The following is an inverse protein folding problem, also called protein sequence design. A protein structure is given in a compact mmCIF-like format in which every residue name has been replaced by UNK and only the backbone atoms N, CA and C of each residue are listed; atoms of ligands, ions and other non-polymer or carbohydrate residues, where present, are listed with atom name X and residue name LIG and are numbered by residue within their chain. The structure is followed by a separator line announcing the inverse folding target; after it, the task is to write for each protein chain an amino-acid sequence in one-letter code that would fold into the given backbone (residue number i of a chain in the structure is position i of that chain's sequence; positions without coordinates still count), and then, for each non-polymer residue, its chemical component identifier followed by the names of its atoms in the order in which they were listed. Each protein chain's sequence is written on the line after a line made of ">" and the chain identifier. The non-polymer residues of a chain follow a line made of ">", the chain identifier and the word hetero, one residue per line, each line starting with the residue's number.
data_IF_124161215152
#
_entry.id   IF_124161215152
#
_cell.length_a   1.000
_cell.length_b   1.000
_cell.length_c   1.000
_cell.angle_alpha   90.00
_cell.angle_beta   90.00
_cell.angle_gamma   90.00
#
_symmetry.space_group_name_H-M   'P 1'
#
loop_
_entity.id
_entity.type
_entity.pdbx_description
1 polymer ?
#
# COMPACT_ATOMS: atom_id res chain seq x y z
N UNK A 1 25.17 5.85 -9.56
CA UNK A 1 24.70 5.82 -7.83
C UNK A 1 23.11 6.81 -7.08
N UNK A 2 23.10 7.58 -7.19
CA UNK A 2 22.31 8.38 -6.81
C UNK A 2 20.84 8.09 -7.54
N UNK A 3 20.55 8.11 -8.59
CA UNK A 3 19.40 7.03 -8.99
C UNK A 3 18.68 5.65 -8.29
N UNK A 4 19.76 4.77 -8.03
CA UNK A 4 19.43 3.68 -6.77
C UNK A 4 19.20 4.13 -5.36
N UNK A 5 19.94 4.86 -5.17
CA UNK A 5 19.37 5.46 -3.65
C UNK A 5 18.01 5.97 -3.83
N UNK A 6 17.40 6.54 -4.75
CA UNK A 6 16.39 7.28 -4.48
C UNK A 6 15.38 6.52 -4.88
N UNK A 7 15.51 5.61 -5.29
CA UNK A 7 14.61 4.10 -5.56
C UNK A 7 13.71 3.25 -4.81
N UNK A 8 15.14 3.08 -4.10
CA UNK A 8 14.88 2.68 -2.61
C UNK A 8 14.41 3.65 -1.67
N UNK A 9 15.19 4.60 -1.40
CA UNK A 9 14.03 5.74 -0.57
C UNK A 9 12.64 6.04 -1.00
N UNK A 10 12.43 6.15 -2.26
CA UNK A 10 10.84 5.93 -2.44
C UNK A 10 9.65 5.07 -2.60
N UNK A 11 10.65 3.94 -2.89
CA UNK A 11 10.39 2.14 -2.87
C UNK A 11 9.68 2.37 -1.14
N UNK A 12 10.55 2.44 0.16
CA UNK A 12 10.33 2.47 1.38
C UNK A 12 9.29 3.29 2.00
N UNK A 13 9.13 4.85 1.23
CA UNK A 13 8.18 5.55 1.41
C UNK A 13 6.81 5.06 0.84
N UNK A 14 6.79 4.77 -0.37
CA UNK A 14 5.30 4.28 -1.01
C UNK A 14 5.27 2.97 -0.33
N UNK A 15 5.70 2.01 -0.31
CA UNK A 15 5.67 1.25 0.73
C UNK A 15 4.49 1.41 1.85
N UNK A 16 5.79 2.20 2.49
CA UNK A 16 4.85 2.84 3.92
C UNK A 16 3.76 3.21 3.99
N UNK A 17 3.73 4.01 3.31
CA UNK A 17 2.17 4.63 3.39
C UNK A 17 1.45 3.77 3.07
N UNK A 18 1.53 2.67 2.13
CA UNK A 18 0.08 2.16 1.29
C UNK A 18 -0.04 0.85 2.16
N UNK A 19 0.76 0.42 3.33
CA UNK A 19 0.63 -0.98 3.65
C UNK A 19 0.55 -0.52 5.23
N UNK A 20 0.57 0.53 5.74
CA UNK A 20 0.41 0.86 7.24
C UNK A 20 -0.75 0.14 8.22
N UNK A 21 -1.57 0.15 7.15
CA UNK A 21 -3.08 -0.45 7.60
C UNK A 21 -2.95 -2.04 7.44
N UNK A 22 -2.15 -2.09 6.92
CA UNK A 22 -2.30 -3.96 7.25
C UNK A 22 -1.60 -4.65 8.34
N UNK A 23 -1.07 -3.85 8.95
CA UNK A 23 -0.11 -3.97 9.92
C UNK A 23 -1.07 -4.21 11.27
N UNK A 24 -2.45 -3.97 10.97
CA UNK A 24 -3.46 -4.07 11.72
C UNK A 24 -4.46 -5.49 11.19
N UNK A 25 -4.75 -5.61 9.82
CA UNK A 25 -5.30 -6.76 9.47
C UNK A 25 -4.26 -7.89 9.77
N UNK A 26 -3.49 -7.90 9.51
CA UNK A 26 -1.85 -9.15 9.72
C UNK A 26 -1.78 -9.25 11.38
N UNK A 27 -2.11 -8.41 12.10
CA UNK A 27 -2.63 -8.66 13.50
C UNK A 27 -3.67 -9.61 14.03
N UNK A 28 -4.42 -9.06 13.39
CA UNK A 28 -6.27 -9.71 13.61
C UNK A 28 -5.70 -11.03 13.16
N UNK A 29 -4.96 -11.16 12.19
CA UNK A 29 -4.71 -12.37 11.09
C UNK A 29 -3.57 -13.53 12.55
N UNK A 30 -2.41 -12.73 13.29
CA UNK A 30 -1.58 -13.63 13.86
C UNK A 30 -2.19 -14.06 15.00
N UNK A 31 -3.11 -13.30 15.54
CA UNK A 31 -3.54 -13.27 16.89
C UNK A 31 -4.94 -14.75 16.92
N UNK A 32 -5.24 -15.04 15.19
CA UNK A 32 -5.90 -16.07 15.13
C UNK A 32 -5.39 -17.34 14.81
N UNK A 33 -4.41 -17.43 15.10
CA UNK A 33 -3.17 -18.96 14.66
C UNK A 33 -3.92 -19.84 16.28
N UNK A 34 -3.83 -21.20 15.15
CA UNK A 34 -4.42 -22.38 16.25
C UNK A 34 -3.54 -23.32 15.33
N UNK A 35 -4.41 -24.76 15.57
CA UNK A 35 -3.65 -25.80 15.56
C UNK A 35 -3.40 -26.33 13.91
N UNK A 36 -5.09 -25.27 13.17
CA UNK A 36 -5.29 -25.86 11.76
C UNK A 36 -4.40 -24.44 10.70
N UNK A 37 -4.38 -23.02 11.51
CA UNK A 37 -4.08 -21.79 11.48
C UNK A 37 -2.83 -22.19 11.94
N UNK A 38 -2.01 -21.74 10.55
CA UNK A 38 -0.35 -21.36 11.03
C UNK A 38 -0.10 -20.48 10.70
N UNK A 39 0.73 -19.48 11.58
CA UNK A 39 1.76 -18.50 10.82
C UNK A 39 2.08 -18.44 9.42
N UNK A 40 2.25 -19.85 8.62
CA UNK A 40 3.02 -19.85 7.67
C UNK A 40 1.80 -19.21 6.38
N UNK A 41 0.69 -19.08 6.83
CA UNK A 41 -0.86 -19.38 5.84
C UNK A 41 -0.47 -17.96 5.62
N UNK A 42 -0.26 -17.19 6.67
CA UNK A 42 -0.67 -15.78 7.02
C UNK A 42 0.60 -15.02 5.82
N UNK A 43 1.82 -15.42 5.87
CA UNK A 43 3.13 -15.20 5.22
C UNK A 43 2.74 -15.19 4.04
N UNK A 44 2.57 -16.68 3.60
CA UNK A 44 2.36 -17.20 1.94
C UNK A 44 0.85 -16.24 1.42
N UNK A 45 -0.29 -15.71 2.32
CA UNK A 45 -1.01 -15.33 1.99
C UNK A 45 -0.94 -14.01 1.67
N UNK A 46 -0.07 -13.03 2.56
CA UNK A 46 0.50 -11.35 2.72
C UNK A 46 1.11 -11.50 1.24
N UNK A 47 2.22 -12.47 1.03
CA UNK A 47 3.02 -12.88 -0.52
C UNK A 47 2.27 -12.55 -1.68
N UNK A 48 1.35 -13.77 -1.50
CA UNK A 48 0.77 -13.88 -2.85
C UNK A 48 -0.22 -12.86 -3.17
N UNK A 49 -1.12 -12.28 -2.13
CA UNK A 49 -2.16 -10.89 -2.47
C UNK A 49 -1.50 -9.83 -2.90
N UNK A 50 -0.24 -9.55 -2.21
CA UNK A 50 0.62 -8.62 -2.64
C UNK A 50 1.80 -8.88 -3.58
N UNK A 51 1.58 -10.01 -3.92
CA UNK A 51 2.23 -10.03 -5.62
C UNK A 51 1.27 -10.00 -6.27
N UNK A 52 0.03 -10.37 -6.18
CA UNK A 52 -1.13 -9.67 -7.36
C UNK A 52 -1.65 -8.43 -7.68
N UNK A 53 -1.22 -7.79 -6.42
CA UNK A 53 -1.00 -6.10 -6.50
C UNK A 53 -0.01 -5.47 -7.32
N UNK A 54 1.35 -6.07 -6.81
CA UNK A 54 2.06 -5.53 -7.94
C UNK A 54 2.22 -5.89 -9.28
N UNK A 55 1.78 -6.99 -9.93
CA UNK A 55 1.54 -7.90 -10.77
C UNK A 55 0.42 -6.74 -11.77
N UNK A 56 -0.61 -6.41 -10.80
CA UNK A 56 -2.32 -5.61 -11.04
C UNK A 56 -1.50 -3.87 -11.53
N UNK A 57 -0.37 -3.58 -10.40
CA UNK A 57 0.57 -2.22 -11.08
C UNK A 57 1.52 -2.28 -12.39
N UNK A 58 2.04 -3.56 -12.92
CA UNK A 58 3.31 -3.73 -13.71
C UNK A 58 3.07 -2.90 -14.92
N UNK A 59 1.50 -2.88 -15.36
CA UNK A 59 1.08 -2.81 -16.66
C UNK A 59 1.21 -1.15 -16.30
N UNK A 60 2.14 -0.31 -15.45
CA UNK A 60 1.74 1.07 -15.80
C UNK A 60 3.35 1.22 -15.71
N UNK A 61 4.55 0.25 -15.42
CA UNK A 61 5.80 0.50 -16.30
C UNK A 61 5.88 0.32 -18.04
N UNK A 62 5.16 -0.50 -18.51
CA UNK A 62 5.22 -0.88 -20.02
C UNK A 62 4.34 0.22 -20.47
N UNK A 63 3.31 1.01 -19.57
CA UNK A 63 2.08 2.05 -20.11
C UNK A 63 3.58 3.52 -20.17
N UNK A 64 4.46 3.54 -19.16
CA UNK A 64 5.87 4.57 -19.39
C UNK A 64 6.50 4.39 -20.28
N UNK A 65 6.59 3.33 -20.72
CA UNK A 65 8.24 3.14 -21.82
C UNK A 65 7.23 3.22 -23.09
N UNK A 66 5.75 3.45 -23.59
CA UNK A 66 5.43 4.00 -24.82
C UNK A 66 4.47 5.31 -24.42
N UNK A 67 4.78 6.18 -23.35
CA UNK A 67 3.94 7.47 -23.34
C UNK A 67 4.76 8.31 -22.96
N UNK A 68 5.10 9.86 -24.04
CA UNK A 68 5.61 10.57 -23.45
C UNK A 68 6.03 11.16 -22.46
N UNK A 69 7.05 11.70 -22.29
CA UNK A 69 7.82 11.95 -20.50
C UNK A 69 6.27 12.89 -19.94
N UNK A 70 5.90 13.92 -20.93
CA UNK A 70 4.90 14.99 -20.55
C UNK A 70 3.98 14.56 -19.41
N UNK A 71 3.14 13.07 -20.24
CA UNK A 71 2.25 12.08 -19.86
C UNK A 71 2.20 11.83 -18.66
N UNK A 72 3.87 11.23 -17.87
CA UNK A 72 4.10 10.34 -17.10
C UNK A 72 3.85 11.47 -15.58
N UNK A 73 4.25 13.12 -16.02
CA UNK A 73 4.19 13.88 -14.79
C UNK A 73 2.61 14.06 -14.15
N UNK A 74 1.84 14.23 -15.15
CA UNK A 74 0.36 13.68 -14.81
C UNK A 74 -0.08 12.61 -14.10
N UNK A 75 0.81 11.55 -13.99
CA UNK A 75 0.61 10.54 -12.84
C UNK A 75 1.17 11.22 -11.37
N UNK A 76 1.67 12.04 -11.36
CA UNK A 76 2.22 12.35 -9.83
C UNK A 76 0.80 13.43 -9.11
N UNK A 77 -0.02 13.90 -10.01
CA UNK A 77 -1.18 14.52 -9.51
C UNK A 77 -2.15 13.84 -8.75
N UNK A 78 -1.98 12.31 -9.62
CA UNK A 78 -3.03 11.15 -9.15
C UNK A 78 -3.15 10.81 -7.41
N UNK A 79 -1.55 10.97 -6.72
CA UNK A 79 -1.41 10.30 -5.28
C UNK A 79 -1.68 11.60 -4.87
N UNK A 80 -1.18 12.85 -5.47
CA UNK A 80 -1.36 14.40 -4.68
C UNK A 80 -3.25 14.44 -4.40
N UNK A 81 -3.69 14.41 -5.20
CA UNK A 81 -5.51 13.81 -5.36
C UNK A 81 -5.67 13.38 -4.40
N UNK A 82 -5.17 11.81 -4.20
CA UNK A 82 -5.69 11.03 -2.77
C UNK A 82 -4.91 11.57 -1.45
N UNK A 83 -3.93 11.99 -1.64
CA UNK A 83 -3.18 13.04 -0.20
C UNK A 83 -4.46 13.82 0.59
N UNK A 84 -5.00 14.72 -0.44
CA UNK A 84 -5.37 15.77 -0.01
C UNK A 84 -7.08 15.17 0.27
N UNK A 85 -7.63 14.05 -0.66
CA UNK A 85 -8.49 13.63 -0.52
C UNK A 85 -8.98 13.11 0.87
N UNK A 86 -8.00 12.07 1.44
CA UNK A 86 -7.51 11.35 2.77
C UNK A 86 -7.89 12.71 3.45
N UNK A 87 -6.83 14.01 3.54
CA UNK A 87 -7.04 15.01 4.28
C UNK A 87 -7.85 15.62 4.92
N UNK A 88 -8.98 15.59 3.84
CA UNK A 88 -10.50 16.33 3.93
C UNK A 88 -11.33 15.16 4.14
N UNK A 89 -11.51 14.24 3.80
CA UNK A 89 -12.38 13.11 4.73
C UNK A 89 -12.13 12.71 5.84
N UNK A 90 -11.16 13.65 6.65
CA UNK A 90 -10.81 13.47 8.03
C UNK A 90 -11.20 14.85 8.37
N UNK A 91 -11.63 15.50 8.05
CA UNK A 91 -12.13 16.98 9.07
C UNK A 91 -13.63 16.68 9.14
N UNK A 92 -14.23 15.79 7.88
CA UNK A 92 -15.94 15.60 7.81
C UNK A 92 -16.04 14.22 8.86
N UNK A 93 -15.08 13.38 9.46
CA UNK A 93 -15.29 12.08 10.28
C UNK A 93 -15.11 13.03 11.85
N UNK A 94 -14.63 14.00 12.13
CA UNK A 94 -14.57 14.52 13.67
C UNK A 94 -16.05 15.05 13.61
N UNK A 95 -16.87 15.50 13.17
CA UNK A 95 -18.44 16.48 13.20
C UNK A 95 -19.24 15.04 12.96
N UNK A 96 -19.64 13.91 12.33
CA UNK A 96 -20.32 12.32 12.78
C UNK A 96 -19.83 11.35 13.82
N UNK A 97 -19.68 11.64 14.83
CA UNK A 97 -19.57 10.36 15.60
C UNK A 97 -20.61 9.90 16.01
N UNK A 98 -22.01 9.59 15.22
CA UNK A 98 -23.15 8.81 15.72
C UNK A 98 -23.69 8.03 14.59
N UNK A 99 -22.92 7.06 13.85
CA UNK A 99 -23.71 5.88 12.79
C UNK A 99 -22.87 4.46 14.05
N UNK A 100 -23.13 3.92 14.47
CA UNK A 100 -23.75 2.21 14.92
C UNK A 100 -22.68 1.95 13.61
N UNK A 101 -21.55 1.36 13.88
CA UNK A 101 -21.06 0.08 13.54
C UNK A 101 -21.78 -1.42 13.36
N UNK A 102 -22.66 -1.96 13.14
CA UNK A 102 -23.95 -3.44 12.81
C UNK A 102 -22.56 -3.77 12.50
N UNK A 103 -22.21 -5.45 13.45
CA UNK A 103 -21.24 -6.21 12.94
C UNK A 103 -22.17 -7.36 11.73
N UNK A 104 -21.19 -6.72 10.33
CA UNK A 104 -21.85 -7.82 9.07
C UNK A 104 -21.17 -9.43 9.54
N UNK A 105 -22.17 -9.67 10.01
CA UNK A 105 -22.52 -11.34 10.07
C UNK A 105 -22.82 -11.79 8.43
N UNK A 106 -22.10 -12.51 7.55
CA UNK A 106 -22.77 -12.80 6.72
C UNK A 106 -21.26 -14.17 5.71
N UNK A 107 -20.44 -14.28 6.33
CA UNK A 107 -19.15 -14.50 5.48
C UNK A 107 -19.16 -16.05 5.92
N UNK A 108 -19.79 -16.61 6.81
CA UNK A 108 -19.68 -17.84 8.12
C UNK A 108 -19.60 -18.75 7.53
N UNK A 109 -20.03 -19.16 6.22
CA UNK A 109 -20.79 -21.00 5.73
C UNK A 109 -19.75 -20.99 3.65
N UNK A 110 -19.41 -20.26 3.36
CA UNK A 110 -18.89 -20.46 2.06
C UNK A 110 -17.38 -21.21 1.93
N UNK A 111 -16.59 -20.57 3.07
CA UNK A 111 -15.08 -21.33 3.50
C UNK A 111 -14.70 -22.27 4.39
N UNK A 112 -15.25 -23.56 3.87
CA UNK A 112 -15.41 -25.14 4.10
C UNK A 112 -14.69 -25.78 3.45
N UNK A 113 -13.36 -25.85 3.74
CA UNK A 113 -12.28 -27.37 3.10
C UNK A 113 -11.43 -27.27 2.21
N UNK A 114 -11.02 -26.71 1.63
CA UNK A 114 -9.73 -26.65 0.53
C UNK A 114 -8.64 -25.32 1.04
N UNK A 115 -7.73 -25.78 1.37
CA UNK A 115 -6.13 -24.69 1.61
C UNK A 115 -6.03 -23.43 1.99
N UNK A 116 -7.30 -22.95 2.48
CA UNK A 116 -8.51 -21.59 1.92
C UNK A 116 -7.59 -20.65 3.13
N UNK A 117 -7.04 -20.80 3.94
CA UNK A 117 -6.53 -20.09 4.90
C UNK A 117 -5.65 -18.75 4.30
N UNK A 118 -4.40 -19.49 3.59
CA UNK A 118 -4.10 -18.88 2.91
C UNK A 118 -4.26 -17.77 1.54
N UNK A 119 -5.24 -18.20 1.08
CA UNK A 119 -5.87 -17.43 -0.35
C UNK A 119 -6.97 -16.61 0.56
N UNK A 120 -7.41 -16.97 1.40
CA UNK A 120 -8.16 -15.91 2.14
C UNK A 120 -7.56 -14.58 3.21
N UNK A 121 -6.21 -14.60 3.05
CA UNK A 121 -5.47 -13.80 3.76
C UNK A 121 -5.63 -13.46 1.92
N UNK A 122 -4.52 -13.71 1.53
CA UNK A 122 -4.59 -13.17 -0.02
C UNK A 122 -5.70 -12.26 -0.37
N UNK A 123 -6.64 -12.89 -0.34
CA UNK A 123 -7.80 -12.27 -0.83
C UNK A 123 -8.13 -10.74 -0.21
N UNK A 124 -7.97 -11.23 1.40
CA UNK A 124 -8.02 -9.61 2.05
C UNK A 124 -7.07 -8.64 2.08
N UNK A 125 -6.01 -9.24 1.57
CA UNK A 125 -4.46 -8.55 1.70
C UNK A 125 -4.96 -7.67 -0.39
N UNK A 126 -4.95 -8.14 -0.71
CA UNK A 126 -5.70 -7.67 -2.15
C UNK A 126 -7.11 -6.71 -2.19
N UNK A 127 -7.71 -7.05 -1.33
CA UNK A 127 -9.16 -6.38 -1.39
C UNK A 127 -8.67 -4.82 -0.35
N UNK A 128 -7.94 -5.16 0.67
CA UNK A 128 -7.29 -4.04 1.42
C UNK A 128 -6.36 -3.33 0.37
N UNK A 129 -5.53 -3.64 0.04
CA UNK A 129 -4.32 -3.15 -1.26
C UNK A 129 -4.67 -2.64 -2.29
N UNK A 130 -6.24 -2.11 -2.59
CA UNK A 130 -6.34 -1.76 -3.87
C UNK A 130 -6.49 -0.06 -4.23
N UNK A 131 -5.70 0.14 -3.28
CA UNK A 131 -5.33 1.51 -3.26
C UNK A 131 -3.84 1.59 -3.30
N UNK A 132 -3.25 0.68 -2.72
CA UNK A 132 -1.48 -0.12 -3.14
C UNK A 132 -1.23 0.17 -4.72
N UNK A 133 -2.64 -0.10 -5.81
CA UNK A 133 -2.34 0.27 -7.27
C UNK A 133 -2.38 1.76 -7.80
N UNK A 134 -3.12 2.34 -7.18
CA UNK A 134 -3.08 3.82 -7.56
C UNK A 134 -2.20 4.82 -7.26
N UNK A 135 -0.90 4.38 -6.55
CA UNK A 135 0.50 4.48 -6.07
C UNK A 135 1.32 4.20 -6.73
N UNK A 136 1.33 2.44 -6.93
CA UNK A 136 2.35 1.46 -7.80
C UNK A 136 2.64 1.58 -9.13
N UNK A 137 0.81 2.16 -9.79
CA UNK A 137 0.93 2.30 -10.72
C UNK A 137 1.77 3.84 -11.88
N UNK A 138 1.73 4.31 -10.99
CA UNK A 138 2.74 5.80 -11.32
C UNK A 138 4.47 5.83 -10.91
N UNK A 139 4.38 5.43 -10.08
CA UNK A 139 5.70 4.95 -9.49
C UNK A 139 6.70 3.83 -10.49
N UNK A 140 5.54 2.52 -10.86
CA UNK A 140 6.13 2.11 -11.90
C UNK A 140 6.82 2.63 -13.13
N UNK A 141 5.48 3.63 -13.47
CA UNK A 141 5.77 4.32 -14.68
C UNK A 141 6.81 5.35 -15.18
N UNK A 142 7.45 6.00 -14.04
CA UNK A 142 8.28 6.79 -13.80
C UNK A 142 9.73 6.21 -13.39
N UNK A 143 9.50 4.96 -13.40
CA UNK A 143 11.34 3.68 -12.88
C UNK A 143 11.74 3.03 -14.10
N UNK A 144 12.84 3.52 -14.23
CA UNK A 144 13.50 2.62 -14.83
C UNK A 144 14.14 0.83 -14.94
N UNK A 145 14.44 0.08 -15.72
CA UNK A 145 14.32 -1.76 -15.39
C UNK A 145 14.99 -1.45 -13.97
N UNK A 146 16.11 -0.70 -14.08
CA UNK A 146 17.23 -0.98 -12.62
C UNK A 146 16.41 -0.38 -11.25
N UNK A 147 15.71 0.83 -11.67
CA UNK A 147 14.99 1.64 -10.56
C UNK A 147 13.91 0.43 -10.18
N UNK A 148 12.88 -0.14 -10.86
CA UNK A 148 11.66 -0.97 -10.98
C UNK A 148 12.13 -2.54 -10.03
N UNK A 149 13.69 -2.71 -10.52
CA UNK A 149 14.26 -4.16 -9.67
C UNK A 149 14.41 -3.77 -8.25
N UNK A 150 14.82 -2.65 -8.28
CA UNK A 150 15.56 -1.96 -6.50
C UNK A 150 13.63 -2.14 -5.73
N UNK A 151 13.22 -1.46 -6.29
CA UNK A 151 11.90 -1.12 -5.51
C UNK A 151 11.06 -2.62 -5.17
N UNK A 152 10.94 -3.35 -6.29
CA UNK A 152 10.32 -4.34 -5.96
C UNK A 152 10.92 -5.66 -4.95
N UNK A 153 12.69 -5.30 -5.01
CA UNK A 153 13.06 -5.97 -3.99
C UNK A 153 12.58 -5.25 -2.59
N UNK A 154 12.63 -3.78 -2.19
CA UNK A 154 12.39 -3.25 -1.44
C UNK A 154 11.26 -4.09 -0.74
N UNK A 155 10.40 -3.86 -1.42
CA UNK A 155 8.92 -4.45 -1.24
C UNK A 155 8.52 -5.83 -0.85
N UNK A 156 9.10 -6.47 -1.55
CA UNK A 156 8.87 -7.91 -1.15
C UNK A 156 10.24 -8.27 0.34
N UNK A 157 10.56 -6.86 0.69
CA UNK A 157 11.73 -7.20 1.62
C UNK A 157 10.96 -6.74 3.05
N UNK A 158 10.00 -5.27 2.61
CA UNK A 158 9.08 -4.78 3.82
C UNK A 158 7.98 -5.82 3.91
N UNK A 159 7.11 -6.14 2.88
CA UNK A 159 6.12 -7.50 3.46
C UNK A 159 6.80 -8.26 4.89
N UNK A 160 8.06 -8.68 4.41
CA UNK A 160 8.37 -9.54 5.63
C UNK A 160 8.50 -8.88 6.82
N UNK A 161 9.24 -8.06 7.36
CA UNK A 161 9.55 -6.74 8.09
C UNK A 161 8.00 -6.53 8.32
N UNK A 162 6.73 -6.37 7.92
CA UNK A 162 5.29 -6.06 7.97
C UNK A 162 4.69 -7.20 8.48
N UNK A 163 4.52 -8.33 7.94
CA UNK A 163 4.02 -9.80 9.10
C UNK A 163 5.13 -9.89 9.62
N UNK A 164 6.81 -9.91 10.20
CA UNK A 164 7.06 -10.04 11.27
C UNK A 164 7.01 -8.56 12.29
N UNK A 165 6.77 -7.51 11.99
CA UNK A 165 5.95 -6.52 13.36
C UNK A 165 4.47 -6.79 13.35
N UNK A 166 3.87 -7.22 12.50
CA UNK A 166 2.27 -7.55 12.79
C UNK A 166 2.25 -8.89 14.03
N UNK A 167 3.01 -9.64 13.97
CA UNK A 167 3.19 -11.05 14.27
C UNK A 167 4.14 -10.45 16.07
N UNK A 168 5.06 -9.48 15.77
CA UNK A 168 5.62 -9.38 17.36
C UNK A 168 4.01 -8.13 18.11
N UNK A 169 3.38 -7.57 17.72
CA UNK A 169 2.06 -6.67 17.91
C UNK A 169 1.18 -7.28 18.48
N UNK A 170 0.79 -8.61 18.29
CA UNK A 170 0.05 -9.70 18.23
C UNK A 170 -0.26 -9.40 20.02
N UNK A 171 1.06 -9.74 20.60
CA UNK A 171 0.96 -9.08 22.34
C UNK A 171 0.90 -8.65 22.50
N UNK A 172 0.54 -6.88 21.86
CA UNK A 172 0.24 -5.94 22.02
C UNK A 172 -0.24 -5.08 21.64
N UNK A 173 -2.16 -6.02 21.21
CA UNK A 173 -3.03 -5.55 20.52
C UNK A 173 -3.31 -3.63 20.58
N UNK A 174 -3.11 -2.59 21.58
CA UNK A 174 -3.13 -1.37 22.03
C UNK A 174 -2.62 -0.66 21.13
N UNK A 175 -1.14 -1.19 20.96
CA UNK A 175 -0.01 -0.60 19.94
C UNK A 175 -0.53 -0.66 18.79
N UNK A 176 -1.05 -1.46 18.29
CA UNK A 176 -1.43 -1.47 16.99
C UNK A 176 -2.73 -0.77 16.28
N UNK A 177 -3.48 -0.17 17.43
CA UNK A 177 -4.83 0.77 17.16
C UNK A 177 -4.27 1.98 17.10
N UNK A 178 -3.34 2.18 17.85
CA UNK A 178 -2.01 3.63 18.37
C UNK A 178 -1.64 3.88 16.84
N UNK A 179 -1.09 2.76 15.97
CA UNK A 179 -0.40 2.93 14.54
C UNK A 179 -1.10 3.46 13.63
N UNK A 180 -2.62 2.58 13.22
CA UNK A 180 -3.26 3.03 12.65
C UNK A 180 -4.03 4.62 13.21
N UNK A 181 -4.21 5.07 14.29
CA UNK A 181 -4.71 6.35 14.44
C UNK A 181 -3.88 7.34 13.92
N UNK A 182 -2.23 7.23 14.17
CA UNK A 182 -1.16 8.18 14.04
C UNK A 182 -0.75 8.26 13.00
N UNK A 183 -0.96 6.56 12.32
CA UNK A 183 -0.03 6.26 10.71
C UNK A 183 -1.63 6.81 9.85
N UNK A 184 -2.62 6.65 9.71
CA UNK A 184 -3.60 7.66 9.14
C UNK A 184 -3.57 9.47 8.79
N UNK A 185 -2.82 9.74 10.13
CA UNK A 185 -2.26 11.01 10.11
C UNK A 185 -1.19 11.79 9.45
N UNK A 186 -0.40 10.59 9.21
CA UNK A 186 0.96 10.85 8.75
C UNK A 186 0.93 10.45 7.47
N UNK A 187 -0.11 9.66 6.57
CA UNK A 187 -0.30 9.04 5.20
C UNK A 187 -0.70 10.01 4.00
N UNK A 188 -1.58 11.12 4.40
CA UNK A 188 -1.57 12.24 3.33
C UNK A 188 -0.07 13.13 3.19
N UNK A 189 0.61 13.51 4.06
CA UNK A 189 1.52 14.49 4.01
C UNK A 189 2.92 13.22 3.47
N UNK A 190 2.93 12.02 3.12
CA UNK A 190 3.94 11.42 2.79
C UNK A 190 3.30 11.19 1.63
N UNK A 191 2.33 11.51 0.55
CA UNK A 191 1.42 10.95 -0.45
C UNK A 191 1.81 12.52 -0.96
N UNK A 192 1.40 13.27 -0.39
CA UNK A 192 1.65 14.73 -0.95
C UNK A 192 3.21 15.06 -1.44
N UNK A 193 4.28 14.35 -0.52
CA UNK A 193 4.98 14.78 -0.53
C UNK A 193 5.73 13.77 -1.96
N UNK A 194 5.18 12.32 -1.85
CA UNK A 194 5.81 11.52 -3.13
C UNK A 194 5.27 12.00 -4.69
N UNK A 195 4.03 12.45 -4.44
CA UNK A 195 3.81 13.34 -5.81
C UNK A 195 3.95 14.17 -6.03
N UNK A 196 4.95 15.36 -5.22
CA UNK A 196 5.55 16.61 -5.41
C UNK A 196 6.90 16.34 -6.18
N UNK A 197 7.28 15.13 -5.65
CA UNK A 197 8.42 14.96 -6.13
C UNK A 197 8.53 13.91 -7.75
N UNK A 198 7.84 13.14 -7.36
CA UNK A 198 6.98 12.70 -8.85
C UNK A 198 7.14 13.77 -9.99
N UNK A 199 6.32 14.81 -9.49
CA UNK A 199 6.22 15.61 -10.60
C UNK A 199 6.91 17.09 -10.98
N UNK A 200 8.70 17.11 -9.93
CA UNK A 200 9.76 17.75 -10.28
C UNK A 200 10.27 16.98 -10.84
N UNK A 201 10.46 15.44 -10.58
CA UNK A 201 11.48 15.08 -10.98
C UNK A 201 11.18 14.53 -12.46
N UNK A 202 9.86 14.34 -12.89
CA UNK A 202 9.52 14.41 -14.57
C UNK A 202 9.77 15.37 -15.30
N UNK A 203 10.35 16.31 -14.74
CA UNK A 203 10.24 17.73 -15.55
C UNK A 203 9.16 18.19 -15.79
N UNK A 204 7.88 18.26 -15.34
CA UNK A 204 6.31 18.45 -15.65
C UNK A 204 6.29 20.17 -15.20
N UNK A 205 6.84 20.61 -14.74
CA UNK A 205 7.62 21.47 -14.33
C UNK A 205 7.96 22.75 -15.35
N UNK A 206 8.70 22.38 -16.19
CA UNK A 206 9.28 22.97 -17.40
C UNK A 206 7.77 23.12 -19.16
N UNK A 207 6.89 22.18 -18.51
CA UNK A 207 5.41 22.28 -19.64
C UNK A 207 5.40 23.51 -19.12
N UNK A 208 4.82 23.86 -17.37
CA UNK A 208 3.66 25.20 -17.21
C UNK A 208 4.63 26.54 -17.69
N UNK A 209 5.99 26.17 -17.96
CA UNK A 209 6.70 27.63 -17.83
C UNK A 209 7.02 28.33 -19.47
N UNK A 210 5.73 27.48 -20.12
CA UNK A 210 6.00 27.95 -21.81
C UNK A 210 4.57 28.30 -21.97
N UNK A 211 3.50 28.91 -20.95
CA UNK A 211 2.64 29.71 -21.20
C UNK A 211 1.96 30.82 -20.83
#
# INVERSE_FOLDING_TARGET
>A
MTGFITAISTGMAAFSATNIDDIVILTLFFSQVNTTFRHWHIIAGQYLGFAILVIASLPGFFGGLFLPQPWIGLFGVLPIAIGIKCFFDREDKELDATETQKPQSQTSLFAKFINLQTYSVAAITVANGTDNISIYVPLFASSTWESLLAILGVFFTLVGVLCYTAYKLTHQQAMAELLTRYGNNFMPFVLIGLGAFIIVKSGSLTLLNLY
#
